data_IF_780076090024
#
_entry.id   IF_780076090024
#
_cell.length_a   1.000
_cell.length_b   1.000
_cell.length_c   1.000
_cell.angle_alpha   90.00
_cell.angle_beta   90.00
_cell.angle_gamma   90.00
#
_symmetry.space_group_name_H-M   'P 1'
#
loop_
_entity.id
_entity.type
_entity.pdbx_description
1 polymer ?
#
# COMPACT_ATOMS: atom_id res chain seq x y z
N UNK A 1 -14.85 -5.80 -14.03
CA UNK A 1 -14.72 -5.40 -12.17
C UNK A 1 -13.70 -3.88 -12.65
N UNK A 2 -12.65 -4.02 -11.51
CA UNK A 2 -11.55 -3.02 -11.63
C UNK A 2 -10.45 -3.79 -10.95
N UNK A 3 -10.47 -4.90 -10.48
CA UNK A 3 -9.73 -5.51 -9.55
C UNK A 3 -8.18 -5.48 -10.41
N UNK A 4 -7.06 -5.22 -9.47
CA UNK A 4 -5.87 -5.05 -10.16
C UNK A 4 -4.53 -5.24 -9.54
N UNK A 5 -3.28 -5.35 -9.53
CA UNK A 5 -2.30 -5.62 -8.29
C UNK A 5 -1.00 -4.42 -8.94
N UNK A 6 -0.56 -4.05 -7.91
CA UNK A 6 0.91 -3.35 -8.30
C UNK A 6 1.85 -4.07 -7.45
N UNK A 7 2.81 -3.24 -7.57
CA UNK A 7 4.27 -3.50 -6.73
C UNK A 7 3.86 -2.49 -5.55
N UNK A 8 5.15 -2.70 -5.13
CA UNK A 8 5.75 -2.11 -3.34
C UNK A 8 5.62 -0.43 -3.54
N UNK A 9 5.52 -0.11 -4.65
CA UNK A 9 5.33 1.59 -5.16
C UNK A 9 4.13 2.27 -5.48
N UNK A 10 3.11 1.18 -6.03
CA UNK A 10 2.36 1.40 -6.54
C UNK A 10 1.99 1.54 -8.07
N UNK A 11 2.87 1.23 -8.88
CA UNK A 11 2.96 1.09 -10.16
C UNK A 11 1.69 -0.34 -10.07
N UNK A 12 0.56 -0.16 -11.21
CA UNK A 12 0.09 -1.42 -11.28
C UNK A 12 0.79 -2.40 -12.10
N UNK A 13 0.94 -3.92 -11.81
CA UNK A 13 1.62 -4.47 -12.72
C UNK A 13 0.24 -5.92 -13.37
N UNK A 14 -0.55 -5.49 -12.83
CA UNK A 14 -1.38 -6.43 -13.45
C UNK A 14 -2.91 -6.27 -13.38
N UNK A 15 -3.72 -6.54 -14.32
CA UNK A 15 -5.22 -5.84 -14.24
C UNK A 15 -6.18 -6.46 -15.49
N UNK A 16 -6.98 -6.66 -14.19
CA UNK A 16 -8.42 -7.59 -15.25
C UNK A 16 -9.12 -6.92 -15.39
N UNK A 17 -9.98 -7.49 -16.30
CA UNK A 17 -11.07 -6.69 -17.51
C UNK A 17 -11.99 -6.30 -16.95
N UNK A 18 -12.42 -5.11 -17.58
CA UNK A 18 -13.83 -4.36 -16.46
C UNK A 18 -14.95 -4.87 -16.98
N UNK A 19 -15.42 -5.48 -18.12
CA UNK A 19 -16.47 -6.29 -18.21
C UNK A 19 -16.86 -8.15 -18.26
N UNK A 20 -15.34 -8.43 -18.25
CA UNK A 20 -15.03 -9.71 -18.31
C UNK A 20 -14.75 -10.53 -17.17
N UNK A 21 -14.79 -11.75 -17.06
CA UNK A 21 -14.70 -12.81 -16.26
C UNK A 21 -12.31 -12.86 -16.14
N UNK A 22 -12.14 -12.35 -15.52
CA UNK A 22 -10.73 -12.33 -15.27
C UNK A 22 -10.07 -13.10 -14.08
N UNK A 23 -8.70 -13.56 -14.68
CA UNK A 23 -7.69 -14.34 -13.52
C UNK A 23 -6.81 -13.46 -13.66
N UNK A 24 -6.00 -13.18 -12.21
CA UNK A 24 -4.71 -11.94 -13.02
C UNK A 24 -3.97 -12.41 -11.76
N UNK A 25 -2.66 -12.79 -11.84
CA UNK A 25 -1.37 -13.16 -11.28
C UNK A 25 -0.31 -12.33 -11.48
N UNK A 26 0.27 -12.31 -10.15
CA UNK A 26 2.03 -11.57 -10.18
C UNK A 26 2.86 -12.42 -9.25
N UNK A 27 4.14 -12.38 -9.70
CA UNK A 27 4.97 -13.16 -8.60
C UNK A 27 5.75 -11.72 -7.45
N UNK A 28 6.03 -11.78 -6.64
CA UNK A 28 7.00 -11.13 -6.01
C UNK A 28 8.22 -11.55 -5.32
N UNK A 29 9.66 -10.56 -5.33
CA UNK A 29 10.71 -10.90 -4.13
C UNK A 29 10.48 -10.04 -3.33
N UNK A 30 9.91 -10.71 -2.43
CA UNK A 30 9.47 -10.40 -1.04
C UNK A 30 11.08 -9.87 -0.39
N UNK A 31 12.58 -10.67 -0.62
CA UNK A 31 13.63 -9.83 0.12
C UNK A 31 13.76 -8.41 -0.54
N UNK A 32 13.70 -8.40 -1.87
CA UNK A 32 14.38 -7.24 -2.44
C UNK A 32 13.10 -5.72 -1.86
N UNK A 33 11.59 -6.28 -2.24
CA UNK A 33 10.79 -5.22 -1.48
C UNK A 33 10.98 -5.19 0.10
N UNK A 34 11.88 -6.10 0.51
CA UNK A 34 12.13 -5.32 2.03
C UNK A 34 13.08 -4.57 2.45
N UNK A 35 14.49 -4.90 1.74
CA UNK A 35 15.16 -3.89 1.34
C UNK A 35 14.96 -2.52 1.18
N UNK A 36 13.98 -2.60 -0.09
CA UNK A 36 13.59 -1.49 -0.48
C UNK A 36 12.60 -0.37 1.07
N UNK A 37 11.86 -1.28 1.43
CA UNK A 37 10.61 -0.62 2.36
C UNK A 37 11.98 -0.10 3.88
N UNK A 38 12.87 -0.61 3.80
CA UNK A 38 13.84 -0.46 5.12
C UNK A 38 14.22 0.49 4.56
N UNK A 39 15.29 0.83 2.93
CA UNK A 39 15.69 2.24 2.59
C UNK A 39 15.31 3.57 2.66
N UNK A 40 13.88 3.54 2.44
CA UNK A 40 13.49 4.61 1.85
C UNK A 40 12.69 5.52 3.50
N UNK A 41 12.76 4.88 4.86
CA UNK A 41 12.87 5.44 5.81
C UNK A 41 11.41 6.14 6.43
N UNK A 42 10.27 5.66 5.81
CA UNK A 42 9.03 5.88 5.76
C UNK A 42 8.36 5.41 7.69
N UNK A 43 8.90 4.14 7.81
CA UNK A 43 8.64 3.25 9.04
C UNK A 43 8.97 4.04 10.49
N UNK A 44 10.31 4.28 10.13
CA UNK A 44 11.64 5.44 11.36
C UNK A 44 11.26 6.28 11.40
N UNK A 45 10.43 6.93 10.40
CA UNK A 45 10.34 8.71 10.62
C UNK A 45 8.58 8.86 11.12
N UNK A 46 8.16 7.61 11.11
CA UNK A 46 6.99 8.15 11.56
C UNK A 46 6.77 8.68 13.36
N UNK A 47 5.46 9.61 13.22
CA UNK A 47 5.78 9.90 15.18
C UNK A 47 4.12 9.61 15.49
N UNK A 48 3.88 8.28 15.89
CA UNK A 48 2.88 7.69 16.64
C UNK A 48 2.06 9.07 17.15
N UNK A 49 2.82 9.52 18.35
CA UNK A 49 2.47 10.58 19.33
C UNK A 49 1.47 11.58 18.67
N UNK A 50 1.57 12.27 17.86
CA UNK A 50 0.77 12.61 16.65
C UNK A 50 -0.37 12.62 16.14
N UNK A 51 -0.84 11.05 15.67
CA UNK A 51 -1.89 10.12 15.00
C UNK A 51 -2.94 10.47 15.97
N UNK A 52 -2.91 11.07 17.39
CA UNK A 52 -4.49 10.66 17.91
C UNK A 52 -6.02 11.83 17.21
N UNK A 53 -5.64 12.03 16.68
CA UNK A 53 -6.55 13.31 15.74
C UNK A 53 -7.21 12.20 14.44
N UNK A 54 -6.28 11.11 14.20
CA UNK A 54 -6.55 10.24 13.33
C UNK A 54 -7.67 8.56 13.73
N UNK A 55 -7.40 9.04 14.65
CA UNK A 55 -8.64 8.37 15.92
C UNK A 55 -10.13 8.71 15.99
N UNK A 56 -10.43 9.94 15.84
CA UNK A 56 -11.71 10.27 15.98
C UNK A 56 -12.17 10.96 14.47
N UNK A 57 -13.61 10.71 14.38
CA UNK A 57 -14.33 11.33 13.24
C UNK A 57 -14.67 13.14 13.07
N UNK A 58 -13.91 13.87 14.79
CA UNK A 58 -14.22 15.49 14.14
C UNK A 58 -13.09 15.79 14.09
N UNK A 59 -12.05 15.01 14.45
CA UNK A 59 -10.46 15.61 14.00
C UNK A 59 -10.05 16.33 15.14
N UNK A 60 -10.67 16.14 15.97
CA UNK A 60 -9.92 16.94 17.72
C UNK A 60 -9.38 15.78 18.83
N UNK A 61 -8.12 16.44 19.15
CA UNK A 61 -7.49 15.98 20.20
C UNK A 61 -8.73 15.70 21.07
N UNK A 62 -8.44 14.03 21.77
CA UNK A 62 -9.08 14.11 23.16
C UNK A 62 -8.28 14.64 24.03
#
# INVERSE_FOLDING_TARGET
GSSFITDNKGQVISQGSRSDESVITASFDLEQHRLERAAWGLFRDRRPSQYSPLLTSDGRYK
#
